data_IF_664141525814
#
_entry.id   IF_664141525814
#
_cell.length_a   1.000
_cell.length_b   1.000
_cell.length_c   1.000
_cell.angle_alpha   90.00
_cell.angle_beta   90.00
_cell.angle_gamma   90.00
#
_symmetry.space_group_name_H-M   'P 1'
#
loop_
_entity.id
_entity.type
_entity.pdbx_description
1 polymer ?
#
# COMPACT_ATOMS: atom_id res chain seq x y z
N UNK A 1 -7.86 30.39 -25.76
CA UNK A 1 -8.23 30.34 -24.68
C UNK A 1 -7.84 30.62 -23.22
N UNK A 2 -7.84 31.21 -22.15
CA UNK A 2 -7.35 30.92 -20.93
C UNK A 2 -7.91 29.50 -20.28
N UNK A 3 -7.02 29.14 -19.49
CA UNK A 3 -7.70 28.01 -18.41
C UNK A 3 -8.75 28.32 -17.49
N UNK A 4 -8.92 29.31 -17.43
CA UNK A 4 -10.29 29.69 -16.74
C UNK A 4 -12.15 30.00 -17.83
N UNK A 5 -11.58 30.26 -19.02
CA UNK A 5 -12.57 30.25 -20.22
C UNK A 5 -12.82 29.01 -20.38
N UNK A 6 -11.63 28.03 -20.50
CA UNK A 6 -11.76 26.45 -21.10
C UNK A 6 -12.77 26.31 -19.74
N UNK A 7 -12.37 25.91 -18.11
CA UNK A 7 -13.03 25.37 -17.12
C UNK A 7 -14.50 26.17 -17.15
N UNK A 8 -14.83 26.90 -17.61
CA UNK A 8 -16.26 27.59 -17.80
C UNK A 8 -16.99 26.81 -18.67
N UNK A 9 -16.31 26.74 -19.80
CA UNK A 9 -16.98 25.70 -20.73
C UNK A 9 -17.19 24.16 -20.44
N UNK A 10 -16.22 23.84 -19.74
CA UNK A 10 -16.39 22.21 -18.93
C UNK A 10 -17.30 22.33 -18.03
N UNK A 11 -17.76 23.30 -17.44
CA UNK A 11 -18.91 23.54 -16.05
C UNK A 11 -19.98 23.39 -16.92
N UNK A 12 -20.21 23.82 -17.80
CA UNK A 12 -21.75 23.95 -19.35
C UNK A 12 -21.72 22.26 -19.32
N UNK A 13 -20.60 21.65 -20.13
CA UNK A 13 -20.98 20.32 -20.64
C UNK A 13 -21.24 19.51 -19.78
N UNK A 14 -20.66 19.51 -18.55
CA UNK A 14 -20.96 19.03 -17.74
C UNK A 14 -22.33 18.99 -17.06
N UNK A 15 -22.69 20.22 -16.77
CA UNK A 15 -24.12 20.66 -16.88
C UNK A 15 -25.36 20.13 -17.55
N UNK A 16 -25.44 20.01 -19.20
CA UNK A 16 -25.84 19.05 -19.71
C UNK A 16 -26.26 16.99 -19.09
N UNK A 17 -25.23 16.68 -18.23
CA UNK A 17 -25.61 15.44 -17.54
C UNK A 17 -26.04 15.55 -16.01
N UNK A 18 -25.91 17.06 -15.41
CA UNK A 18 -27.10 17.33 -14.44
C UNK A 18 -25.65 16.75 -13.72
N UNK A 19 -24.41 17.60 -13.78
CA UNK A 19 -23.78 17.24 -12.92
C UNK A 19 -23.11 18.71 -12.46
N UNK A 20 -23.41 19.24 -11.12
CA UNK A 20 -22.80 20.33 -10.56
C UNK A 20 -20.97 20.44 -9.98
N UNK A 21 -20.53 21.08 -10.99
CA UNK A 21 -19.17 21.02 -10.85
C UNK A 21 -18.76 21.46 -9.58
N UNK A 22 -19.27 22.83 -9.42
CA UNK A 22 -18.74 23.57 -7.73
C UNK A 22 -19.09 22.58 -6.55
N UNK A 23 -20.32 21.68 -6.81
CA UNK A 23 -20.30 20.69 -5.57
C UNK A 23 -19.55 19.42 -5.55
N UNK A 24 -19.08 18.98 -6.69
CA UNK A 24 -18.55 17.97 -6.68
C UNK A 24 -16.69 18.44 -6.39
N UNK A 25 -16.40 19.43 -6.98
CA UNK A 25 -14.89 19.79 -6.05
C UNK A 25 -15.35 20.51 -4.78
N UNK A 26 -16.46 20.64 -4.06
CA UNK A 26 -16.32 20.83 -2.63
C UNK A 26 -15.92 19.33 -2.09
N UNK A 27 -17.04 18.26 -2.57
CA UNK A 27 -16.95 17.10 -2.47
C UNK A 27 -15.69 16.37 -2.16
N UNK A 28 -14.97 16.70 -3.35
CA UNK A 28 -13.58 16.08 -3.81
C UNK A 28 -12.75 17.05 -2.68
N UNK A 29 -12.36 18.22 -2.32
CA UNK A 29 -11.73 18.76 -1.59
C UNK A 29 -11.77 17.51 -0.12
N UNK A 30 -12.87 17.22 0.37
CA UNK A 30 -13.20 16.62 1.64
C UNK A 30 -12.65 15.39 1.61
N UNK A 31 -12.76 14.83 0.31
CA UNK A 31 -12.34 13.29 0.40
C UNK A 31 -11.04 12.63 0.66
N UNK A 32 -10.50 12.16 1.53
CA UNK A 32 -9.26 12.15 1.07
C UNK A 32 -8.72 10.82 0.38
N UNK A 33 -7.67 11.31 0.18
CA UNK A 33 -7.10 9.99 -1.61
C UNK A 33 -5.85 9.78 -0.37
N UNK A 34 -5.96 8.63 -0.74
CA UNK A 34 -4.64 7.34 -0.27
C UNK A 34 -3.65 7.39 -1.37
N UNK A 35 -2.48 7.60 -1.09
CA UNK A 35 -1.35 7.94 -1.95
C UNK A 35 -0.54 6.66 -1.68
N UNK A 36 -0.05 5.78 -2.87
CA UNK A 36 1.07 4.85 -2.92
C UNK A 36 1.91 5.37 -2.85
N UNK A 37 3.18 5.03 -2.19
CA UNK A 37 4.56 5.56 -1.82
C UNK A 37 5.43 4.75 -2.82
N UNK A 38 5.06 3.30 -3.48
CA UNK A 38 5.79 2.36 -4.11
C UNK A 38 7.09 2.82 -4.79
N UNK A 39 6.69 4.15 -5.90
CA UNK A 39 7.76 4.62 -6.47
C UNK A 39 8.82 5.28 -5.96
N UNK A 40 8.71 5.86 -4.87
CA UNK A 40 9.55 6.89 -3.85
C UNK A 40 11.12 5.95 -3.51
N UNK A 41 10.90 4.21 -3.55
CA UNK A 41 11.93 3.87 -2.99
C UNK A 41 12.12 2.82 -4.10
N UNK A 42 11.65 2.71 -4.82
CA UNK A 42 11.19 1.68 -6.36
C UNK A 42 10.76 0.44 -5.62
N UNK A 43 10.07 0.24 -5.12
CA UNK A 43 9.27 -0.82 -4.63
C UNK A 43 10.26 -1.79 -3.70
N UNK A 44 12.07 -1.06 -2.93
CA UNK A 44 12.88 -1.71 -2.32
C UNK A 44 12.50 -2.34 -1.25
N UNK A 45 11.94 -1.29 -0.39
CA UNK A 45 11.52 -1.25 0.92
C UNK A 45 12.97 -0.92 1.97
N UNK A 46 12.76 -1.42 2.93
CA UNK A 46 13.87 -1.01 4.38
C UNK A 46 14.18 -2.17 5.15
N UNK A 47 13.71 -3.22 5.14
CA UNK A 47 13.95 -4.46 5.51
C UNK A 47 15.28 -4.95 5.64
N UNK A 48 15.76 -5.41 6.46
CA UNK A 48 16.80 -6.01 6.38
C UNK A 48 16.89 -7.32 5.91
N UNK A 49 17.11 -7.43 4.59
CA UNK A 49 16.94 -8.60 3.78
C UNK A 49 17.66 -8.72 2.65
N UNK A 50 18.10 -9.77 2.20
CA UNK A 50 18.56 -10.10 1.07
C UNK A 50 18.05 -10.69 -0.01
N UNK A 51 16.80 -10.59 -0.18
CA UNK A 51 15.79 -11.22 -1.36
C UNK A 51 15.88 -10.48 -2.48
N UNK A 52 15.77 -11.38 -3.30
CA UNK A 52 15.60 -10.59 -4.67
C UNK A 52 14.33 -10.36 -4.71
N UNK A 53 13.86 -9.10 -5.54
CA UNK A 53 12.44 -8.82 -5.95
C UNK A 53 12.16 -9.68 -6.66
N UNK A 54 10.61 -10.49 -6.66
CA UNK A 54 9.82 -11.23 -7.48
C UNK A 54 8.72 -10.64 -7.29
N UNK A 55 7.50 -11.60 -7.51
CA UNK A 55 5.89 -10.95 -7.70
C UNK A 55 5.57 -9.97 -9.31
N UNK A 56 6.65 -9.87 -10.24
CA UNK A 56 6.27 -9.17 -11.09
C UNK A 56 6.65 -7.84 -10.53
N UNK A 57 7.19 -7.52 -9.63
CA UNK A 57 8.09 -6.14 -9.78
C UNK A 57 9.81 -6.15 -10.05
N UNK A 58 10.15 -7.10 -10.54
CA UNK A 58 11.61 -7.15 -11.21
C UNK A 58 12.28 -5.89 -12.40
N UNK A 59 11.36 -5.33 -12.76
CA UNK A 59 11.33 -4.79 -13.42
C UNK A 59 11.96 -3.25 -13.18
N UNK A 60 11.96 -3.15 -11.46
CA UNK A 60 12.23 -1.53 -11.23
C UNK A 60 13.47 -2.01 -10.28
N UNK A 61 13.92 -0.94 -9.30
CA UNK A 61 15.19 -0.88 -8.72
C UNK A 61 16.22 -0.61 -8.88
N UNK A 62 15.91 0.02 -9.97
CA UNK A 62 17.35 1.03 -11.02
C UNK A 62 16.91 2.70 -11.16
N UNK A 63 16.36 3.11 -10.26
CA UNK A 63 16.28 4.33 -10.50
C UNK A 63 17.22 4.62 -9.64
N UNK A 64 18.00 5.57 -10.07
CA UNK A 64 19.37 6.53 -9.27
C UNK A 64 18.64 7.26 -8.20
N UNK A 65 17.46 8.08 -8.47
CA UNK A 65 17.17 9.22 -7.09
C UNK A 65 16.14 8.88 -6.18
N UNK A 66 16.05 7.27 -6.30
CA UNK A 66 14.81 6.32 -5.01
C UNK A 66 15.61 6.91 -4.06
N UNK A 67 14.56 6.91 -2.83
CA UNK A 67 14.92 6.67 -1.23
C UNK A 67 15.88 5.41 -0.88
N UNK A 68 16.32 5.83 -0.10
CA UNK A 68 17.19 4.48 0.70
C UNK A 68 17.36 4.03 1.91
N UNK A 69 16.47 5.36 2.26
CA UNK A 69 16.12 5.78 3.95
C UNK A 69 14.67 5.80 4.10
N UNK A 70 13.48 5.20 5.58
CA UNK A 70 12.66 6.16 5.47
C UNK A 70 12.51 7.63 5.80
N UNK A 71 13.51 8.30 5.76
CA UNK A 71 13.33 9.43 5.57
C UNK A 71 13.61 10.25 4.83
N UNK A 72 14.30 10.02 3.92
CA UNK A 72 14.47 10.42 1.92
C UNK A 72 13.23 10.23 1.60
N UNK A 73 12.26 9.11 2.16
CA UNK A 73 11.17 8.93 1.24
C UNK A 73 10.44 9.31 2.24
N UNK A 74 10.19 10.02 3.08
CA UNK A 74 8.83 10.83 3.98
C UNK A 74 9.48 12.43 3.39
N UNK A 75 10.51 13.02 2.83
CA UNK A 75 10.62 14.04 2.42
C UNK A 75 10.43 14.36 0.87
N UNK A 76 10.44 13.03 -0.01
CA UNK A 76 9.93 13.01 -1.17
C UNK A 76 8.23 12.90 -1.07
N UNK A 77 7.45 12.00 -0.15
CA UNK A 77 6.28 12.46 -0.31
C UNK A 77 5.51 13.66 -0.02
N UNK A 78 6.44 14.65 1.22
CA UNK A 78 6.06 15.77 1.78
C UNK A 78 6.12 16.51 0.42
N UNK A 79 7.29 16.55 -0.67
CA UNK A 79 7.54 17.12 -1.45
C UNK A 79 6.19 17.04 -2.56
N UNK A 80 5.92 15.73 -2.95
CA UNK A 80 5.25 15.38 -3.81
C UNK A 80 3.84 16.05 -3.24
N UNK A 81 3.50 15.78 -1.92
CA UNK A 81 2.21 15.94 -1.53
C UNK A 81 1.76 17.74 -0.94
N UNK A 82 2.81 18.30 -1.28
CA UNK A 82 2.87 19.78 -1.53
C UNK A 82 2.43 20.18 -2.73
N UNK A 83 2.46 19.06 -3.46
CA UNK A 83 2.24 19.66 -5.48
C UNK A 83 0.95 19.24 -5.75
N UNK A 84 0.13 18.59 -4.66
CA UNK A 84 -0.68 17.95 -4.81
C UNK A 84 -2.17 18.56 -4.19
N UNK A 85 -3.32 19.27 -4.24
CA UNK A 85 -4.37 19.66 -3.91
C UNK A 85 -5.41 18.65 -2.94
N UNK A 86 -6.21 18.87 -2.02
CA UNK A 86 -6.60 18.04 -1.13
C UNK A 86 -6.07 17.89 0.08
N UNK A 87 -6.74 16.75 0.60
CA UNK A 87 -6.39 16.22 1.88
C UNK A 87 -5.99 14.37 1.39
N UNK A 88 -5.07 14.13 2.27
CA UNK A 88 -4.58 12.87 1.58
C UNK A 88 -4.45 11.80 3.05
N UNK A 89 -4.09 10.51 2.54
CA UNK A 89 -3.66 9.49 3.09
C UNK A 89 -1.86 9.10 2.48
N UNK A 90 -1.45 8.13 3.27
CA UNK A 90 -0.05 7.71 2.79
C UNK A 90 -0.28 6.14 2.83
N UNK A 91 -0.60 5.33 1.52
CA UNK A 91 -0.55 3.75 1.90
C UNK A 91 0.69 3.31 1.90
N UNK A 92 1.17 2.86 3.37
CA UNK A 92 2.38 2.13 3.25
C UNK A 92 2.43 0.52 3.19
N UNK A 93 3.75 0.35 2.88
CA UNK A 93 4.01 -1.45 2.62
C UNK A 93 4.75 -1.78 4.02
N UNK A 94 4.13 -3.28 4.38
CA UNK A 94 4.90 -3.71 5.55
C UNK A 94 6.55 -3.81 5.50
N UNK A 95 7.41 -4.06 4.34
CA UNK A 95 8.38 -3.75 4.15
C UNK A 95 9.17 -2.03 4.32
N UNK A 96 8.41 -1.37 4.61
CA UNK A 96 8.86 -0.47 5.39
C UNK A 96 8.95 0.24 6.86
N UNK A 97 8.86 -1.29 7.33
CA UNK A 97 9.45 -1.40 8.53
C UNK A 97 10.36 -0.61 8.95
N UNK A 98 10.40 -0.12 10.17
CA UNK A 98 11.80 0.59 10.91
C UNK A 98 12.17 -0.28 11.64
N UNK A 99 13.34 -1.38 11.57
CA UNK A 99 13.60 -2.79 12.80
C UNK A 99 15.03 -2.35 13.09
N UNK A 100 15.42 -0.72 12.87
CA UNK A 100 16.91 -0.38 13.71
C UNK A 100 18.10 -1.07 13.67
N UNK A 101 17.90 -1.94 11.96
CA UNK A 101 18.71 -2.97 11.63
C UNK A 101 19.03 -4.19 12.05
N UNK A 102 17.81 -4.62 12.66
CA UNK A 102 17.28 -5.90 13.22
C UNK A 102 16.79 -6.49 11.90
N UNK A 103 16.85 -7.72 12.27
CA UNK A 103 16.09 -8.28 10.91
C UNK A 103 14.99 -9.46 11.28
N UNK A 104 14.11 -8.87 11.16
CA UNK A 104 12.64 -9.18 11.42
C UNK A 104 12.04 -9.71 10.36
N UNK A 105 11.12 -11.15 10.70
CA UNK A 105 10.75 -11.76 9.53
C UNK A 105 9.24 -11.22 9.03
N UNK A 106 8.61 -10.71 8.02
CA UNK A 106 7.26 -10.62 7.88
C UNK A 106 6.59 -10.46 8.74
N UNK A 107 5.95 -12.16 9.17
CA UNK A 107 4.98 -12.28 9.93
C UNK A 107 5.09 -11.86 11.30
N UNK A 108 6.10 -11.84 11.80
CA UNK A 108 6.59 -10.97 13.48
C UNK A 108 6.57 -9.36 13.57
N UNK A 109 6.44 -8.81 12.34
CA UNK A 109 6.04 -7.46 12.09
C UNK A 109 5.48 -7.16 13.27
N UNK A 110 5.44 -5.58 14.02
CA UNK A 110 4.58 -5.18 14.86
C UNK A 110 4.52 -3.83 14.57
N UNK A 111 3.27 -3.29 15.43
CA UNK A 111 3.23 -1.89 15.93
C UNK A 111 4.34 -0.74 15.54
N UNK A 112 5.15 -1.38 16.69
CA UNK A 112 6.56 -0.45 16.68
C UNK A 112 7.67 0.10 15.88
N UNK A 113 7.72 -0.95 14.80
CA UNK A 113 8.18 -0.75 13.58
C UNK A 113 7.92 0.09 12.57
N UNK A 114 6.86 0.99 12.96
CA UNK A 114 6.03 2.09 12.13
C UNK A 114 5.76 3.16 13.08
N UNK A 115 6.50 3.06 14.50
CA UNK A 115 6.02 4.50 15.41
C UNK A 115 6.70 5.75 14.51
N UNK A 116 7.40 5.81 13.93
CA UNK A 116 8.13 7.06 13.11
C UNK A 116 7.06 7.30 12.32
N UNK A 117 6.82 6.85 11.87
CA UNK A 117 5.99 6.77 10.15
C UNK A 117 4.39 7.50 11.04
N UNK A 118 3.67 7.02 11.91
CA UNK A 118 2.60 7.28 12.66
C UNK A 118 2.85 9.09 13.00
N UNK A 119 4.11 8.81 13.90
CA UNK A 119 4.77 10.33 14.37
C UNK A 119 4.87 11.21 13.21
N UNK A 120 5.31 10.87 12.07
CA UNK A 120 5.30 11.67 11.14
C UNK A 120 4.30 12.24 10.14
N UNK A 121 3.02 10.95 9.77
CA UNK A 121 1.87 11.29 10.01
C UNK A 121 0.94 12.58 10.79
N UNK A 122 0.71 12.29 11.89
CA UNK A 122 0.71 13.40 12.63
C UNK A 122 1.10 14.78 12.69
N UNK A 123 2.54 14.96 12.31
CA UNK A 123 2.89 16.05 12.21
C UNK A 123 2.58 16.81 10.33
N UNK A 124 2.26 15.76 9.89
CA UNK A 124 1.73 16.37 8.32
C UNK A 124 0.09 16.41 8.25
N UNK A 125 -0.41 16.12 9.30
CA UNK A 125 -1.90 16.10 9.19
C UNK A 125 -2.20 15.11 8.33
N UNK A 126 -1.84 13.69 7.84
CA UNK A 126 -2.08 12.50 7.12
C UNK A 126 -2.57 11.87 7.96
N UNK A 127 -3.49 10.49 7.18
CA UNK A 127 -4.06 9.60 7.44
C UNK A 127 -2.86 8.51 6.92
N UNK A 128 -2.86 7.51 7.85
CA UNK A 128 -2.50 6.30 7.15
C UNK A 128 -3.19 4.69 6.38
N UNK A 129 -3.23 4.44 5.35
CA UNK A 129 -3.55 3.02 5.15
C UNK A 129 -2.21 2.21 4.84
N UNK A 130 -2.80 0.45 5.02
CA UNK A 130 -1.11 -0.54 5.16
C UNK A 130 -1.25 -1.07 3.90
N UNK A 131 -0.39 -2.11 3.11
CA UNK A 131 -0.30 -3.12 2.28
C UNK A 131 0.92 -4.07 3.14
N UNK A 132 -0.22 -5.18 3.47
CA UNK A 132 1.10 -6.21 3.36
C UNK A 132 1.10 -6.47 1.92
N UNK A 133 2.90 -7.24 2.50
CA UNK A 133 4.28 -7.42 1.27
C UNK A 133 3.83 -9.02 1.32
N UNK A 134 3.20 -9.25 0.46
CA UNK A 134 2.95 -10.47 -0.38
C UNK A 134 3.93 -11.01 -1.45
N UNK A 135 5.20 -10.43 -1.36
CA UNK A 135 5.90 -10.43 -2.68
C UNK A 135 7.53 -10.32 -2.19
N UNK A 136 8.67 -10.69 -3.27
CA UNK A 136 9.91 -10.63 -2.77
C UNK A 136 9.87 -10.87 -1.41
N UNK A 137 9.85 -12.38 -0.96
CA UNK A 137 10.04 -13.31 -0.40
C UNK A 137 10.40 -14.84 -0.50
N UNK A 138 11.03 -15.48 0.06
CA UNK A 138 11.31 -16.90 0.10
C UNK A 138 10.28 -17.99 -0.34
N UNK A 139 8.89 -17.41 0.53
CA UNK A 139 7.37 -18.44 0.57
C UNK A 139 6.82 -17.62 -0.48
N UNK A 140 6.92 -16.98 -1.23
CA UNK A 140 6.17 -16.40 -2.40
C UNK A 140 7.03 -16.47 -3.90
N UNK A 141 8.06 -17.55 -3.98
CA UNK A 141 8.84 -17.86 -5.08
C UNK A 141 8.62 -18.69 -6.36
N UNK A 142 7.47 -19.24 -6.07
CA UNK A 142 6.54 -19.92 -7.30
C UNK A 142 5.49 -18.59 -7.64
N UNK A 143 5.21 -17.35 -6.78
CA UNK A 143 3.90 -16.85 -7.30
C UNK A 143 2.77 -17.25 -6.35
N UNK A 144 3.20 -18.14 -5.52
CA UNK A 144 1.40 -18.30 -4.89
C UNK A 144 1.81 -17.81 -3.23
N UNK A 145 0.83 -17.55 -2.61
CA UNK A 145 1.35 -16.76 -1.08
C UNK A 145 0.01 -17.58 -0.40
N UNK A 146 -1.04 -16.75 -0.08
CA UNK A 146 -2.33 -17.40 0.58
C UNK A 146 -2.78 -18.23 -0.06
N UNK A 147 -2.48 -18.91 -1.38
CA UNK A 147 -3.68 -19.53 -2.21
C UNK A 147 -2.15 -21.07 -1.90
N UNK A 148 -1.02 -21.05 -1.73
CA UNK A 148 -0.25 -21.99 -1.52
C UNK A 148 -0.40 -23.32 -1.19
N UNK A 149 -0.31 -24.74 -1.98
CA UNK A 149 -0.82 -25.78 -1.97
C UNK A 149 0.03 -26.44 -0.64
N UNK A 150 1.18 -26.18 -0.44
CA UNK A 150 1.98 -25.90 0.95
C UNK A 150 0.79 -25.36 2.19
N UNK A 151 0.70 -25.60 3.46
CA UNK A 151 -0.16 -25.04 4.36
C UNK A 151 1.15 -24.20 5.42
N UNK A 152 2.27 -24.64 5.41
CA UNK A 152 2.97 -23.80 6.20
C UNK A 152 3.49 -22.67 5.50
N UNK A 153 3.31 -22.22 4.37
CA UNK A 153 3.58 -21.16 2.99
C UNK A 153 2.33 -20.68 3.73
N UNK A 154 1.32 -20.85 3.84
CA UNK A 154 -0.15 -20.26 3.60
C UNK A 154 -0.21 -19.81 5.31
N UNK A 155 -0.14 -20.88 6.14
CA UNK A 155 0.05 -20.09 7.35
C UNK A 155 0.81 -18.86 8.12
N UNK A 156 2.21 -19.07 7.12
CA UNK A 156 3.11 -17.78 7.56
C UNK A 156 2.16 -16.72 6.98
N UNK A 157 1.92 -16.73 5.73
CA UNK A 157 1.06 -15.42 4.66
C UNK A 157 0.05 -14.70 5.94
N UNK A 158 -0.53 -16.27 6.54
CA UNK A 158 -1.90 -15.99 7.60
C UNK A 158 -1.39 -15.36 8.42
N UNK A 159 -0.48 -15.71 9.40
CA UNK A 159 0.31 -14.53 10.69
C UNK A 159 0.28 -13.15 9.75
N UNK A 160 1.46 -13.20 8.84
CA UNK A 160 2.02 -11.88 7.82
C UNK A 160 0.54 -10.66 8.23
N UNK A 161 -0.87 -11.64 7.60
CA UNK A 161 -1.68 -10.68 7.73
C UNK A 161 -2.19 -10.29 8.62
N UNK A 162 -2.32 -11.16 9.74
CA UNK A 162 -2.63 -11.42 11.02
C UNK A 162 -1.74 -9.68 11.96
N UNK A 163 -0.85 -10.08 11.77
CA UNK A 163 0.21 -8.63 11.93
C UNK A 163 -0.17 -7.30 11.65
N UNK A 164 -0.52 -7.32 10.15
CA UNK A 164 -0.56 -6.31 9.21
C UNK A 164 -1.88 -5.70 9.91
N UNK A 165 -3.08 -6.63 9.73
CA UNK A 165 -3.99 -5.42 10.46
C UNK A 165 -4.21 -4.80 12.26
N UNK A 166 -3.14 -5.77 12.97
CA UNK A 166 -2.63 -4.83 14.11
C UNK A 166 -1.57 -3.68 13.82
N UNK A 167 -1.26 -4.04 12.51
CA UNK A 167 -0.60 -2.22 12.69
C UNK A 167 -1.57 -0.99 11.76
N UNK A 168 -2.54 -1.95 11.01
CA UNK A 168 -3.68 -1.41 10.35
C UNK A 168 -4.56 -0.32 11.86
N UNK A 169 -4.91 -1.35 12.55
CA UNK A 169 -5.53 -1.48 13.68
C UNK A 169 -4.59 0.12 14.98
N UNK A 170 -3.59 0.28 14.51
CA UNK A 170 -2.42 0.93 15.25
C UNK A 170 -2.65 2.29 14.52
N UNK A 171 -2.56 2.13 13.47
CA UNK A 171 -2.32 3.51 12.56
C UNK A 171 -4.39 4.09 12.98
N UNK A 172 -4.84 3.38 12.71
CA UNK A 172 -6.53 3.89 12.69
C UNK A 172 -6.52 4.46 14.79
N UNK A 173 -6.00 4.06 15.41
CA UNK A 173 -6.38 4.77 16.76
C UNK A 173 -5.53 5.79 17.14
N UNK A 174 -3.85 5.53 16.38
CA UNK A 174 -3.11 6.62 16.58
C UNK A 174 -3.57 7.53 15.80
N UNK A 175 -3.84 7.58 14.91
CA UNK A 175 -4.35 8.95 13.93
C UNK A 175 -5.98 9.43 13.97
N UNK A 176 -6.54 8.50 14.99
CA UNK A 176 -8.37 9.11 14.71
C UNK A 176 -9.09 8.94 13.57
N UNK A 177 -8.73 7.96 12.72
CA UNK A 177 -8.64 7.59 11.48
C UNK A 177 -8.99 6.31 11.08
N UNK A 178 -10.10 6.02 9.90
CA UNK A 178 -9.98 4.45 9.54
C UNK A 178 -8.54 4.49 8.57
N UNK A 179 -8.10 3.27 8.78
CA UNK A 179 -6.66 2.85 8.49
C UNK A 179 -7.63 1.91 7.27
N UNK A 180 -7.22 1.44 5.87
CA UNK A 180 -7.96 0.41 5.23
C UNK A 180 -6.64 -0.52 5.09
N UNK A 181 -6.36 -1.62 5.22
CA UNK A 181 -5.79 -2.69 4.61
C UNK A 181 -6.03 -3.07 3.66
N UNK A 182 -5.15 -3.22 2.37
CA UNK A 182 -5.56 -3.46 1.33
C UNK A 182 -4.40 -4.57 1.09
N UNK A 183 -5.16 -5.91 1.01
CA UNK A 183 -4.59 -7.60 1.07
C UNK A 183 -4.28 -7.22 -1.03
N UNK A 184 -2.95 -6.99 -1.10
CA UNK A 184 -2.35 -7.29 -2.40
C UNK A 184 -1.92 -8.93 -2.85
N UNK A 185 -2.44 -9.40 -3.35
CA UNK A 185 -1.64 -10.79 -2.81
C UNK A 185 -1.38 -11.28 -4.80
N UNK A 186 -0.11 -12.15 -5.23
CA UNK A 186 0.89 -12.43 -6.41
C UNK A 186 -0.65 -13.04 -7.04
N UNK A 187 -1.05 -14.09 -5.95
CA UNK A 187 -1.59 -15.20 -6.37
C UNK A 187 -2.12 -15.57 -7.59
N UNK A 188 -2.02 -15.74 -8.85
CA UNK A 188 -2.71 -16.54 -9.74
C UNK A 188 -1.86 -17.34 -10.77
N UNK A 189 -2.50 -17.61 -11.67
CA UNK A 189 -1.83 -17.76 -13.21
C UNK A 189 -2.52 -17.12 -14.13
N UNK A 190 -1.22 -17.12 -15.43
CA UNK A 190 -1.18 -16.69 -16.51
C UNK A 190 -2.10 -17.01 -17.45
N UNK A 191 -2.44 -18.60 -17.44
CA UNK A 191 -3.26 -19.37 -18.06
C UNK A 191 -4.36 -19.97 -17.30
N UNK A 192 -5.02 -20.32 -17.65
CA UNK A 192 -6.72 -21.08 -17.22
C UNK A 192 -5.66 -22.51 -16.61
N UNK A 193 -5.46 -22.68 -15.14
CA UNK A 193 -5.19 -24.34 -14.44
C UNK A 193 -6.23 -25.43 -14.75
N UNK A 194 -5.83 -26.42 -14.31
CA UNK A 194 -6.78 -27.51 -14.68
C UNK A 194 -7.62 -27.03 -13.30
N UNK A 195 -6.78 -27.17 -12.33
CA UNK A 195 -7.71 -26.80 -10.65
C UNK A 195 -8.04 -25.47 -10.80
N UNK A 196 -9.42 -25.33 -10.58
CA UNK A 196 -9.61 -23.50 -11.13
C UNK A 196 -10.26 -23.47 -9.46
N UNK A 197 -10.22 -24.38 -8.84
CA UNK A 197 -11.11 -24.15 -7.50
C UNK A 197 -10.25 -24.23 -6.76
N UNK A 198 -9.46 -25.04 -6.65
CA UNK A 198 -8.64 -25.06 -4.95
C UNK A 198 -7.69 -23.91 -4.79
N UNK A 199 -7.14 -23.60 -5.50
CA UNK A 199 -6.79 -22.28 -5.48
C UNK A 199 -7.54 -20.99 -5.08
N UNK A 200 -8.69 -20.57 -5.46
CA UNK A 200 -9.73 -19.94 -5.12
C UNK A 200 -10.42 -20.52 -3.80
N UNK A 201 -10.41 -21.47 -2.89
CA UNK A 201 -11.35 -22.38 -1.62
C UNK A 201 -9.87 -21.77 -0.84
N UNK A 202 -8.93 -22.11 -0.71
CA UNK A 202 -7.55 -21.97 -0.05
C UNK A 202 -7.02 -20.23 0.21
N UNK A 203 -7.28 -19.67 -0.87
CA UNK A 203 -7.34 -18.19 -0.69
C UNK A 203 -8.72 -17.40 -0.15
N UNK A 204 -9.65 -18.17 -0.18
CA UNK A 204 -10.83 -17.99 1.44
C UNK A 204 -10.40 -18.18 2.50
N UNK A 205 -10.34 -20.16 2.49
CA UNK A 205 -9.84 -20.32 3.90
C UNK A 205 -9.05 -19.27 4.36
N UNK A 206 -7.74 -18.90 3.93
CA UNK A 206 -6.83 -18.12 4.24
C UNK A 206 -7.08 -16.64 4.85
N UNK A 207 -7.84 -15.76 3.55
CA UNK A 207 -8.30 -14.47 4.41
C UNK A 207 -10.07 -14.72 4.97
N UNK A 208 -10.36 -15.69 4.96
CA UNK A 208 -11.22 -15.68 6.61
C UNK A 208 -10.67 -15.91 7.99
N UNK A 209 -9.69 -16.54 7.88
CA UNK A 209 -8.62 -16.85 8.61
C UNK A 209 -8.01 -15.47 9.63
N UNK A 210 -7.70 -14.33 8.74
CA UNK A 210 -7.18 -13.20 8.83
C UNK A 210 -7.99 -12.64 9.19
#
# INVERSE_FOLDING_TARGET
MSVKARFEQEKKDFEKWGINVEEALEKLKNTKISVHCWQGDDVTGFEVSQNALSGGIQATGNYLGKARTPEELRKDLEKALSMIPGKHKVNLHAIYAETNGVAVERDEIKPEHFANWVKWAKEQGLGLDFNPSNFSHPNSADGLTLSHPNKDIRDFWVRHGKASRKISEYFGKELGQTCITNHWVPDGYKDIPTDRLGPRKRLKESLDEI
#
